data_IF_184760189821
#
_entry.id   IF_184760189821
#
_cell.length_a   1.000
_cell.length_b   1.000
_cell.length_c   1.000
_cell.angle_alpha   90.00
_cell.angle_beta   90.00
_cell.angle_gamma   90.00
#
_symmetry.space_group_name_H-M   'P 1'
#
loop_
_entity.id
_entity.type
_entity.pdbx_description
1 polymer ?
#
# COMPACT_ATOMS: atom_id res chain seq x y z
N UNK A 1 0.37 -23.32 -7.31
CA UNK A 1 -0.48 -21.80 -7.33
C UNK A 1 -1.32 -21.38 -6.48
N UNK A 2 -2.38 -21.98 -6.35
CA UNK A 2 -3.67 -21.42 -5.37
C UNK A 2 -3.19 -21.51 -4.12
N UNK A 3 -2.26 -22.32 -3.52
CA UNK A 3 -1.67 -22.09 -2.20
C UNK A 3 -1.06 -20.91 -1.98
N UNK A 4 -0.13 -20.57 -3.06
CA UNK A 4 1.07 -19.15 -2.78
C UNK A 4 -0.08 -17.96 -3.15
N UNK A 5 -1.14 -18.11 -4.40
CA UNK A 5 -1.97 -16.90 -3.67
C UNK A 5 -2.60 -16.74 -2.42
N UNK A 6 -3.03 -17.61 -2.14
CA UNK A 6 -3.40 -17.62 -0.36
C UNK A 6 -2.73 -17.06 0.47
N UNK A 7 -1.46 -17.63 0.50
CA UNK A 7 -0.37 -17.04 1.00
C UNK A 7 -0.22 -15.46 0.79
N UNK A 8 0.16 -15.17 -0.68
CA UNK A 8 0.57 -13.79 -1.52
C UNK A 8 -0.53 -12.94 -0.32
N UNK A 9 -1.77 -13.44 -0.85
CA UNK A 9 -2.64 -12.30 -0.36
C UNK A 9 -2.96 -12.55 1.45
N UNK A 10 -2.37 -12.94 1.95
CA UNK A 10 -2.56 -13.26 3.37
C UNK A 10 -1.31 -12.43 3.86
N UNK A 11 -0.05 -12.53 3.54
CA UNK A 11 1.17 -12.33 3.96
C UNK A 11 0.79 -10.52 4.16
N UNK A 12 0.66 -10.05 3.29
CA UNK A 12 0.43 -8.28 3.67
C UNK A 12 -0.56 -7.67 4.50
N UNK A 13 -1.24 -8.46 4.62
CA UNK A 13 -2.60 -8.12 5.70
C UNK A 13 -1.86 -8.58 6.99
N UNK A 14 -0.85 -9.41 7.29
CA UNK A 14 -0.49 -10.25 8.18
C UNK A 14 0.79 -9.04 9.04
N UNK A 15 1.18 -8.51 7.52
CA UNK A 15 2.27 -7.27 8.44
C UNK A 15 1.89 -6.09 9.12
N UNK A 16 0.52 -5.71 8.46
CA UNK A 16 -0.27 -4.27 8.87
C UNK A 16 -0.78 -5.45 10.75
N UNK A 17 -1.18 -6.37 11.02
CA UNK A 17 -1.78 -6.76 12.03
C UNK A 17 -0.83 -6.68 12.88
N UNK A 18 0.54 -7.53 12.34
CA UNK A 18 2.25 -7.67 13.34
C UNK A 18 1.91 -6.05 13.67
N UNK A 19 1.85 -5.23 13.04
CA UNK A 19 2.66 -3.50 13.23
C UNK A 19 1.54 -3.39 14.36
N UNK A 20 0.32 -3.55 14.20
CA UNK A 20 -0.68 -3.10 14.76
C UNK A 20 -0.42 -3.73 16.65
N UNK A 21 0.28 -5.10 16.50
CA UNK A 21 0.43 -5.79 17.57
C UNK A 21 1.48 -4.85 18.49
N UNK A 22 2.29 -4.06 18.34
CA UNK A 22 3.27 -2.87 19.07
C UNK A 22 2.78 -2.48 19.90
N UNK A 23 1.35 -2.07 20.17
CA UNK A 23 0.39 -1.35 20.99
C UNK A 23 0.06 -2.63 22.04
N UNK A 24 0.64 -3.51 22.29
CA UNK A 24 1.16 -4.11 23.76
C UNK A 24 2.41 -4.58 24.18
N UNK A 25 3.23 -3.75 23.30
CA UNK A 25 4.69 -4.11 23.91
C UNK A 25 4.92 -2.60 24.50
N UNK A 26 4.64 -1.91 23.23
CA UNK A 26 4.78 -0.47 23.27
C UNK A 26 3.76 0.55 24.28
N UNK A 27 4.61 1.58 25.41
CA UNK A 27 3.73 2.53 26.37
C UNK A 27 3.12 3.92 25.93
N UNK A 28 4.00 3.93 25.09
CA UNK A 28 4.04 5.68 24.89
C UNK A 28 3.48 5.80 23.41
N UNK A 29 3.45 6.96 22.27
CA UNK A 29 3.28 7.32 21.22
C UNK A 29 4.70 7.16 20.79
N UNK A 30 4.58 6.48 19.03
CA UNK A 30 6.01 6.78 18.67
C UNK A 30 6.78 7.90 18.53
N UNK A 31 8.07 8.34 19.22
CA UNK A 31 8.86 9.18 18.92
C UNK A 31 8.82 9.72 17.70
N UNK A 32 8.70 11.55 17.13
CA UNK A 32 8.60 11.32 15.83
C UNK A 32 9.58 11.11 15.08
N UNK A 33 10.65 11.14 15.28
CA UNK A 33 12.33 10.21 14.90
C UNK A 33 12.13 9.18 14.51
N UNK A 34 11.06 8.09 15.35
CA UNK A 34 10.61 6.95 14.74
C UNK A 34 9.95 6.74 13.57
N UNK A 35 8.72 7.57 13.74
CA UNK A 35 7.68 7.99 13.06
C UNK A 35 7.92 8.08 11.45
N UNK A 36 8.91 9.10 11.13
CA UNK A 36 9.72 9.45 9.74
C UNK A 36 9.99 8.73 9.00
N UNK A 37 10.76 7.97 10.02
CA UNK A 37 12.20 6.93 9.39
C UNK A 37 11.32 5.83 9.24
N UNK A 38 10.50 5.47 9.81
CA UNK A 38 9.44 4.66 9.57
C UNK A 38 8.56 4.61 8.43
N UNK A 39 7.51 5.57 8.03
CA UNK A 39 7.16 5.91 6.85
C UNK A 39 8.26 6.89 5.50
N UNK A 40 8.91 7.43 6.11
CA UNK A 40 10.30 7.42 5.05
C UNK A 40 10.23 5.96 4.24
N UNK A 41 10.76 4.79 5.38
CA UNK A 41 11.12 3.66 4.92
C UNK A 41 9.56 2.81 4.21
N UNK A 42 8.42 2.92 4.19
CA UNK A 42 7.47 2.57 4.04
C UNK A 42 6.98 2.80 2.52
N UNK A 43 7.51 4.44 2.31
CA UNK A 43 7.34 5.36 0.98
C UNK A 43 8.34 4.74 0.18
N UNK A 44 9.76 4.23 0.03
CA UNK A 44 10.55 4.17 -0.18
C UNK A 44 10.31 2.57 -0.99
N UNK A 45 9.42 1.71 -0.06
CA UNK A 45 9.27 -0.37 -0.27
C UNK A 45 8.21 0.73 -1.94
N UNK A 46 7.34 1.72 -1.40
CA UNK A 46 6.22 1.61 -2.28
C UNK A 46 6.37 2.03 -3.64
N UNK A 47 7.45 3.00 -3.94
CA UNK A 47 7.76 3.35 -4.64
C UNK A 47 8.83 2.44 -5.32
N UNK A 48 9.27 2.22 -4.65
CA UNK A 48 10.19 0.62 -5.95
C UNK A 48 9.35 -0.71 -6.39
N UNK A 49 8.48 -1.02 -4.79
CA UNK A 49 7.52 -1.85 -5.84
C UNK A 49 6.70 -1.42 -6.68
N UNK A 50 5.96 -0.11 -6.91
CA UNK A 50 5.38 0.65 -8.04
C UNK A 50 6.04 0.14 -9.56
N UNK A 51 7.51 0.53 -8.99
CA UNK A 51 8.34 0.84 -10.40
C UNK A 51 8.55 -1.02 -10.68
N UNK A 52 9.14 -1.64 -10.48
CA UNK A 52 9.47 -3.17 -10.45
C UNK A 52 8.03 -4.08 -10.74
N UNK A 53 7.69 -3.98 -9.37
CA UNK A 53 6.58 -5.23 -9.48
C UNK A 53 5.17 -4.94 -10.13
N UNK A 54 5.33 -3.27 -10.50
CA UNK A 54 4.02 -2.94 -11.49
C UNK A 54 3.78 -2.24 -12.47
N UNK A 55 4.86 -1.37 -12.63
CA UNK A 55 5.30 -0.80 -13.88
C UNK A 55 5.89 -1.14 -15.41
N UNK A 56 7.16 -1.39 -14.55
CA UNK A 56 7.80 -2.62 -15.48
C UNK A 56 6.88 -3.77 -16.14
N UNK A 57 6.08 -4.83 -15.59
CA UNK A 57 5.50 -5.60 -16.35
C UNK A 57 4.58 -5.37 -16.41
N UNK A 58 3.92 -4.21 -16.20
CA UNK A 58 2.70 -3.69 -17.29
C UNK A 58 3.31 -3.01 -18.61
N UNK A 59 4.51 -2.63 -18.59
CA UNK A 59 5.11 -2.32 -20.27
C UNK A 59 5.43 -3.82 -20.86
N UNK A 60 5.73 -4.75 -20.36
CA UNK A 60 6.06 -5.80 -21.00
C UNK A 60 4.95 -6.70 -21.68
N UNK A 61 3.78 -6.22 -20.55
CA UNK A 61 2.82 -6.99 -21.37
C UNK A 61 2.25 -6.44 -22.17
N UNK A 62 2.40 -4.89 -22.89
CA UNK A 62 2.03 -4.48 -23.76
C UNK A 62 3.63 -4.16 -24.77
N UNK A 63 4.48 -5.57 -24.32
CA UNK A 63 5.47 -5.20 -25.80
C UNK A 63 5.40 -4.97 -27.58
N UNK A 64 4.17 -5.79 -27.48
CA UNK A 64 3.74 -6.24 -28.90
C UNK A 64 2.95 -5.08 -29.41
N UNK A 65 2.62 -3.77 -28.72
CA UNK A 65 2.99 -2.24 -29.18
C UNK A 65 3.93 -1.31 -29.73
N UNK A 66 5.58 -2.40 -29.41
CA UNK A 66 6.62 -1.41 -29.53
C UNK A 66 6.63 -0.34 -28.90
N UNK A 67 7.46 0.82 -29.50
CA UNK A 67 7.32 1.92 -29.32
C UNK A 67 6.34 2.29 -28.18
N UNK A 68 5.00 2.21 -28.48
CA UNK A 68 3.57 2.63 -27.67
C UNK A 68 3.38 1.94 -26.43
N UNK A 69 4.61 0.86 -25.89
CA UNK A 69 4.23 -0.15 -24.90
C UNK A 69 3.84 0.68 -23.44
N UNK A 70 4.66 2.13 -23.66
CA UNK A 70 4.14 3.05 -22.78
C UNK A 70 2.81 3.44 -22.35
N UNK A 71 2.47 3.38 -23.50
CA UNK A 71 0.85 4.27 -23.74
C UNK A 71 -0.34 3.51 -22.44
N UNK A 72 -0.41 2.07 -22.46
CA UNK A 72 -1.27 1.42 -21.22
C UNK A 72 -0.86 1.71 -20.27
N UNK A 73 0.67 1.77 -20.10
CA UNK A 73 0.66 2.25 -18.57
C UNK A 73 0.59 3.67 -17.84
N UNK A 74 0.76 4.49 -18.97
CA UNK A 74 0.38 6.02 -18.72
C UNK A 74 -1.26 5.85 -18.23
N UNK A 75 -2.07 4.89 -19.16
CA UNK A 75 -3.03 5.50 -19.05
C UNK A 75 -3.84 4.55 -17.94
N UNK A 76 -3.01 3.75 -17.78
CA UNK A 76 -3.43 3.23 -16.00
C UNK A 76 -3.36 4.20 -14.56
N UNK A 77 -1.48 4.37 -15.44
CA UNK A 77 -1.51 5.23 -13.90
C UNK A 77 -1.82 6.01 -13.88
N UNK A 78 -2.25 7.53 -14.64
CA UNK A 78 -3.49 8.44 -14.55
C UNK A 78 -5.07 8.23 -14.09
N UNK A 79 -5.14 7.00 -14.52
CA UNK A 79 -6.61 5.91 -14.12
C UNK A 79 -6.38 5.98 -12.46
N UNK A 80 -5.21 5.34 -11.86
CA UNK A 80 -4.95 4.98 -10.40
C UNK A 80 -5.07 6.44 -9.48
N UNK A 81 -4.24 7.57 -10.10
CA UNK A 81 -4.09 8.25 -9.40
C UNK A 81 -5.33 9.34 -9.47
N UNK A 82 -6.29 9.32 -10.43
CA UNK A 82 -7.68 9.88 -10.29
C UNK A 82 -9.01 9.29 -9.30
N UNK A 83 -8.83 7.56 -9.35
CA UNK A 83 -8.96 6.85 -8.65
C UNK A 83 -8.95 7.73 -6.97
N UNK A 84 -8.35 7.48 -6.90
CA UNK A 84 -7.62 7.57 -5.51
C UNK A 84 -7.95 9.63 -4.97
N UNK A 85 -8.07 10.61 -5.76
CA UNK A 85 -8.29 11.93 -5.86
C UNK A 85 -9.58 11.75 -5.76
N UNK A 86 -10.70 10.59 -6.19
CA UNK A 86 -11.72 11.34 -5.98
C UNK A 86 -12.72 10.22 -4.56
N UNK A 87 -11.40 9.03 -4.30
CA UNK A 87 -12.01 8.30 -3.09
C UNK A 87 -11.55 9.03 -1.84
N UNK A 88 -10.76 10.46 -2.31
CA UNK A 88 -10.21 10.82 -0.94
C UNK A 88 -11.65 12.49 -0.52
N UNK A 89 -11.74 12.69 -1.63
CA UNK A 89 -13.17 13.54 -1.93
C UNK A 89 -14.31 12.88 -1.79
N UNK A 90 -14.59 11.97 -1.53
CA UNK A 90 -15.96 11.37 -1.61
C UNK A 90 -15.71 10.42 0.18
N UNK A 91 -15.24 10.12 0.28
CA UNK A 91 -14.62 9.43 1.86
C UNK A 91 -14.77 10.70 2.96
N UNK A 92 -15.51 10.56 3.87
CA UNK A 92 -14.39 11.18 4.82
C UNK A 92 -13.82 10.59 5.68
N UNK A 93 -12.17 11.42 6.01
CA UNK A 93 -11.23 10.19 6.00
C UNK A 93 -10.12 12.28 7.05
N UNK A 94 -9.41 11.66 8.21
CA UNK A 94 -8.77 12.11 8.72
C UNK A 94 -6.85 11.98 8.70
N UNK A 95 -6.19 12.31 8.19
CA UNK A 95 -4.68 12.63 8.53
C UNK A 95 -4.18 12.35 9.39
N UNK A 96 -3.34 11.64 9.82
CA UNK A 96 -2.81 11.52 11.38
C UNK A 96 -2.50 13.22 12.34
N UNK A 97 -1.81 13.81 11.10
CA UNK A 97 -1.14 14.76 12.06
C UNK A 97 -2.17 16.16 11.53
N UNK A 98 -3.13 15.92 11.05
CA UNK A 98 -4.51 17.15 10.52
C UNK A 98 -5.51 17.32 11.47
N UNK A 99 -5.28 18.70 11.75
CA UNK A 99 -6.59 18.84 12.35
C UNK A 99 -8.21 19.27 11.36
N UNK A 100 -7.64 18.90 10.58
CA UNK A 100 -8.97 19.15 9.35
C UNK A 100 -9.10 18.11 8.66
N UNK A 101 -10.49 17.55 8.95
CA UNK A 101 -10.92 16.49 7.94
C UNK A 101 -11.21 16.60 6.54
N UNK A 102 -10.78 15.56 5.50
CA UNK A 102 -11.09 15.84 4.07
C UNK A 102 -12.35 15.07 3.63
N UNK A 103 -12.41 15.49 2.59
CA UNK A 103 -13.98 14.68 1.94
C UNK A 103 -15.04 15.27 2.76
N UNK A 104 -16.17 14.77 3.03
CA UNK A 104 -17.72 15.46 2.75
C UNK A 104 -17.47 15.36 4.69
N UNK A 105 -18.62 16.90 5.05
CA UNK A 105 -18.78 16.71 6.47
C UNK A 105 -19.51 15.60 6.87
N UNK A 106 -18.60 15.25 8.47
CA UNK A 106 -18.74 13.60 8.57
C UNK A 106 -18.93 14.08 10.21
N UNK A 107 -20.11 12.89 10.91
CA UNK A 107 -19.90 13.41 11.95
C UNK A 107 -19.47 12.09 12.82
N UNK A 108 -18.24 11.23 12.13
CA UNK A 108 -17.72 10.17 12.64
C UNK A 108 -16.81 10.39 13.72
N UNK A 109 -16.52 9.54 14.65
CA UNK A 109 -15.16 9.99 15.61
C UNK A 109 -14.06 10.21 14.71
N UNK A 110 -13.25 10.95 15.50
CA UNK A 110 -11.57 11.24 15.00
C UNK A 110 -10.97 9.97 14.66
N UNK A 111 -11.18 9.19 15.27
CA UNK A 111 -10.48 7.56 15.34
C UNK A 111 -10.81 6.83 14.60
N UNK A 112 -11.91 7.08 14.14
CA UNK A 112 -12.86 6.21 13.02
C UNK A 112 -12.21 6.94 11.65
N UNK A 113 -12.38 8.30 11.55
CA UNK A 113 -11.90 8.96 9.99
C UNK A 113 -10.24 8.26 10.14
N UNK A 114 -9.33 8.69 11.36
CA UNK A 114 -7.72 7.88 10.71
C UNK A 114 -7.76 6.48 10.45
N UNK A 115 -8.82 5.46 11.11
CA UNK A 115 -8.79 4.24 10.43
C UNK A 115 -9.31 4.38 9.04
N UNK A 116 -10.26 4.92 8.46
CA UNK A 116 -10.86 5.25 7.03
C UNK A 116 -10.06 5.78 6.05
N UNK A 117 -8.90 6.44 6.39
CA UNK A 117 -7.98 7.07 5.78
C UNK A 117 -6.54 6.39 5.13
N UNK A 118 -6.04 4.82 6.56
CA UNK A 118 -5.45 4.18 5.88
C UNK A 118 -6.38 2.85 4.98
N UNK A 119 -7.33 2.26 5.53
CA UNK A 119 -8.58 1.96 4.67
C UNK A 119 -8.01 1.95 3.15
N UNK A 120 -8.15 3.63 2.55
CA UNK A 120 -8.48 4.16 1.28
C UNK A 120 -6.99 3.72 0.92
N UNK A 121 -5.82 3.50 2.03
CA UNK A 121 -4.52 3.40 1.00
C UNK A 121 -3.80 1.60 0.81
N UNK A 122 -4.64 1.00 1.95
CA UNK A 122 -4.40 -0.11 1.82
C UNK A 122 -5.54 -0.80 0.12
N UNK A 123 -6.69 0.05 -0.10
CA UNK A 123 -7.45 -0.65 -0.81
C UNK A 123 -6.51 -0.96 -2.64
N UNK A 124 -5.78 0.05 -2.59
CA UNK A 124 -3.92 -0.19 -4.31
C UNK A 124 -3.59 -1.35 -3.90
N UNK A 125 -3.50 -1.39 -2.28
CA UNK A 125 -2.20 -2.33 -2.30
C UNK A 125 -2.90 -3.73 -2.51
N UNK A 126 -4.00 -4.30 -1.77
CA UNK A 126 -5.04 -5.15 -1.83
C UNK A 126 -4.99 -5.79 -3.50
N UNK A 127 -5.47 -4.56 -4.06
CA UNK A 127 -6.05 -4.39 -5.67
C UNK A 127 -4.46 -4.93 -6.27
N UNK A 128 -3.53 -4.11 -6.70
CA UNK A 128 -2.38 -4.47 -6.97
C UNK A 128 -1.65 -6.12 -7.13
N UNK A 129 -1.62 -6.55 -5.32
CA UNK A 129 -1.64 -7.99 -5.05
C UNK A 129 -2.66 -9.20 -5.74
N UNK A 130 -4.06 -8.52 -6.24
CA UNK A 130 -4.72 -9.51 -6.38
C UNK A 130 -4.76 -9.33 -8.12
N UNK A 131 -4.49 -8.30 -8.68
CA UNK A 131 -3.98 -7.68 -10.38
C UNK A 131 -2.84 -9.23 -10.48
N UNK A 132 -1.73 -8.79 -9.32
CA UNK A 132 -0.30 -10.10 -10.12
C UNK A 132 -0.63 -11.07 -9.96
N UNK A 133 -1.31 -11.53 -9.06
CA UNK A 133 -1.85 -12.99 -8.76
C UNK A 133 -2.93 -13.53 -9.72
N UNK A 134 -3.44 -12.56 -10.23
CA UNK A 134 -4.81 -13.03 -11.37
C UNK A 134 -3.78 -13.59 -12.57
N UNK A 135 -3.42 -12.82 -13.13
CA UNK A 135 -1.87 -13.04 -13.92
C UNK A 135 -1.13 -14.61 -14.01
N UNK A 136 -0.55 -14.59 -12.64
CA UNK A 136 0.23 -15.09 -12.23
C UNK A 136 -0.55 -16.81 -12.41
N UNK A 137 -2.15 -16.59 -11.65
CA UNK A 137 -3.39 -18.17 -12.08
C UNK A 137 -3.57 -18.14 -13.10
N UNK A 138 -3.36 -17.61 -14.03
CA UNK A 138 -3.54 -17.34 -15.76
C UNK A 138 -2.36 -18.12 -16.10
N UNK A 139 -1.38 -18.15 -15.80
CA UNK A 139 0.12 -18.53 -16.48
C UNK A 139 0.87 -17.15 -17.29
N UNK A 140 0.39 -15.88 -16.52
CA UNK A 140 0.75 -14.98 -18.05
C UNK A 140 2.86 -15.15 -17.70
N UNK A 141 3.29 -15.10 -18.94
CA UNK A 141 4.78 -15.57 -18.69
C UNK A 141 5.47 -14.89 -18.00
N UNK A 142 5.03 -13.09 -18.47
CA UNK A 142 6.29 -12.41 -17.46
C UNK A 142 5.88 -12.31 -15.94
N UNK A 143 4.73 -12.75 -15.46
CA UNK A 143 4.18 -13.13 -13.90
C UNK A 143 5.07 -14.32 -12.81
N UNK A 144 5.95 -14.31 -12.28
CA UNK A 144 6.59 -15.29 -11.84
C UNK A 144 6.54 -15.21 -10.39
N UNK A 145 5.58 -17.00 -10.26
CA UNK A 145 5.60 -17.01 -8.69
C UNK A 145 6.75 -16.10 -7.84
N UNK A 146 7.61 -16.62 -7.91
CA UNK A 146 9.26 -15.69 -7.43
C UNK A 146 8.45 -14.08 -7.24
N UNK A 147 8.10 -13.41 -8.15
CA UNK A 147 7.93 -11.86 -8.18
C UNK A 147 6.79 -11.65 -7.49
N UNK A 148 5.50 -12.24 -7.87
CA UNK A 148 4.14 -12.45 -6.67
C UNK A 148 4.51 -12.42 -5.41
N UNK A 149 5.62 -13.02 -5.19
CA UNK A 149 6.03 -13.39 -3.49
C UNK A 149 6.78 -12.16 -3.30
N UNK A 150 7.62 -11.20 -4.11
CA UNK A 150 8.36 -10.39 -4.04
C UNK A 150 7.49 -8.88 -3.51
N UNK A 151 6.41 -9.08 -4.26
CA UNK A 151 5.50 -7.79 -4.16
C UNK A 151 4.94 -8.04 -2.83
N UNK A 152 4.32 -9.21 -2.42
CA UNK A 152 3.69 -9.27 -1.05
C UNK A 152 4.13 -9.29 -0.02
N UNK A 153 5.28 -9.79 -0.32
CA UNK A 153 6.62 -9.23 1.10
C UNK A 153 7.01 -7.86 1.30
N UNK A 154 7.29 -7.38 0.05
CA UNK A 154 7.41 -5.58 0.07
C UNK A 154 6.35 -5.41 0.52
N UNK A 155 5.01 -5.66 -0.12
CA UNK A 155 4.03 -4.59 1.04
C UNK A 155 3.10 -4.47 2.04
N UNK A 156 3.89 -6.48 2.49
CA UNK A 156 4.06 -7.02 4.06
C UNK A 156 4.48 -6.06 5.26
N UNK A 157 5.93 -5.66 4.36
CA UNK A 157 7.72 -4.92 5.18
C UNK A 157 7.00 -3.01 5.21
N UNK A 158 6.52 -3.05 4.34
CA UNK A 158 5.92 -1.62 5.19
C UNK A 158 4.45 -1.29 5.19
N UNK A 159 3.67 -2.86 5.51
CA UNK A 159 2.37 -2.40 6.40
C UNK A 159 2.88 -2.46 7.19
N UNK A 160 3.50 -3.22 8.06
CA UNK A 160 4.26 -3.31 9.36
C UNK A 160 4.15 -1.90 9.81
N UNK A 161 5.28 -0.75 9.17
CA UNK A 161 5.05 0.51 9.85
C UNK A 161 3.75 0.91 9.97
N UNK A 162 3.04 0.98 9.09
CA UNK A 162 1.42 1.20 8.54
C UNK A 162 0.46 0.68 9.62
N UNK A 163 0.22 -0.24 10.23
CA UNK A 163 -0.44 -0.92 11.11
C UNK A 163 0.31 -0.39 12.93
N UNK A 164 1.24 -0.32 12.99
CA UNK A 164 2.05 0.61 14.40
C UNK A 164 1.38 1.86 14.06
N UNK A 165 1.71 2.67 12.82
CA UNK A 165 1.17 4.04 12.78
C UNK A 165 0.20 4.37 13.32
N UNK A 166 -1.17 3.41 13.06
CA UNK A 166 -2.35 3.48 13.20
C UNK A 166 -3.00 3.45 14.89
N UNK A 167 -2.03 1.93 14.87
CA UNK A 167 -2.57 0.89 16.44
C UNK A 167 -1.97 1.99 17.94
N UNK A 168 -0.76 2.68 17.50
CA UNK A 168 0.26 3.58 18.37
C UNK A 168 -0.80 5.18 18.75
N UNK A 169 -1.30 5.94 18.05
CA UNK A 169 -1.99 7.17 18.04
C UNK A 169 -3.53 6.68 18.79
N UNK A 170 -4.20 5.92 18.13
CA UNK A 170 -5.35 4.97 18.84
C UNK A 170 -5.70 4.94 20.42
N UNK A 171 -4.54 4.50 20.41
CA UNK A 171 -3.60 4.20 22.01
C UNK A 171 -3.47 5.33 22.96
N UNK A 172 -3.21 6.52 22.34
CA UNK A 172 -2.71 7.54 22.73
C UNK A 172 -4.15 8.49 22.82
N UNK A 173 -4.80 8.14 22.39
CA UNK A 173 -5.93 9.13 22.06
C UNK A 173 -6.85 8.29 22.89
N UNK A 174 -6.63 7.57 24.11
CA UNK A 174 -7.16 6.43 25.05
C UNK A 174 -7.87 5.46 25.18
N UNK A 175 -7.81 5.00 23.91
CA UNK A 175 -8.16 4.01 23.14
C UNK A 175 -7.74 2.62 24.49
N UNK A 176 -8.60 1.48 24.33
CA UNK A 176 -8.09 0.20 24.79
C UNK A 176 -7.06 -0.52 24.40
N UNK A 177 -5.65 -0.92 24.86
CA UNK A 177 -4.82 -1.79 23.37
C UNK A 177 -5.94 -2.63 22.79
N UNK A 178 -6.75 -3.37 23.49
CA UNK A 178 -7.10 -4.47 22.50
C UNK A 178 -7.76 -3.87 21.27
N UNK A 179 -8.45 -2.61 21.46
CA UNK A 179 -9.77 -1.56 20.81
C UNK A 179 -8.00 -1.09 19.66
N UNK A 180 -7.35 -0.40 20.09
CA UNK A 180 -6.14 0.25 19.35
C UNK A 180 -5.63 -0.40 18.35
N UNK A 181 -5.28 -2.04 18.72
CA UNK A 181 -5.09 -2.82 18.13
C UNK A 181 -6.26 -3.78 16.94
N UNK A 182 -7.23 -3.15 17.62
CA UNK A 182 -8.66 -4.40 16.03
C UNK A 182 -8.57 -3.24 15.18
N UNK A 183 -8.61 -1.61 15.73
CA UNK A 183 -8.13 -0.41 15.09
C UNK A 183 -7.17 -1.02 13.78
N UNK A 184 -5.95 -0.89 14.38
CA UNK A 184 -5.12 -1.36 13.50
C UNK A 184 -5.30 -2.41 12.53
N UNK A 185 -5.51 -3.47 12.82
CA UNK A 185 -5.76 -5.02 12.06
C UNK A 185 -7.23 -4.90 11.03
N UNK A 186 -8.05 -4.01 11.48
CA UNK A 186 -8.96 -3.47 10.49
C UNK A 186 -8.44 -2.91 9.40
N UNK A 187 -7.89 -1.63 9.70
CA UNK A 187 -7.48 -0.47 8.66
C UNK A 187 -6.68 -1.71 7.07
N UNK A 188 -6.24 -3.01 8.02
CA UNK A 188 -5.94 -4.03 7.14
C UNK A 188 -6.74 -4.70 5.83
N UNK A 189 -7.91 -4.64 6.70
CA UNK A 189 -8.85 -5.98 6.25
C UNK A 189 -9.46 -5.40 4.48
N UNK A 190 -8.96 -4.63 4.43
CA UNK A 190 -9.58 -3.99 2.39
C UNK A 190 -8.39 -4.65 1.70
N UNK A 191 -7.20 -5.45 2.00
CA UNK A 191 -5.84 -5.85 1.49
C UNK A 191 -6.52 -7.32 0.68
N UNK A 192 -6.94 -7.67 1.41
CA UNK A 192 -7.27 -9.44 0.96
C UNK A 192 -9.02 -9.60 0.65
N UNK A 193 -9.87 -8.69 0.55
CA UNK A 193 -11.03 -7.88 0.50
C UNK A 193 -10.53 -7.76 -1.44
N UNK A 194 -9.63 -6.74 -1.32
CA UNK A 194 -9.13 -6.41 -2.59
C UNK A 194 -8.76 -7.63 -3.61
N UNK A 195 -7.80 -7.92 -2.76
CA UNK A 195 -6.92 -8.92 -3.62
C UNK A 195 -7.90 -10.17 -4.15
N UNK A 196 -8.95 -10.64 -3.52
CA UNK A 196 -9.89 -11.62 -3.70
C UNK A 196 -10.60 -11.36 -4.74
N UNK A 197 -11.54 -10.31 -4.47
CA UNK A 197 -12.16 -9.45 -5.70
C UNK A 197 -11.64 -9.05 -6.83
N UNK A 198 -10.44 -8.31 -6.78
CA UNK A 198 -9.82 -8.52 -8.61
C UNK A 198 -9.44 -10.04 -8.96
N UNK A 199 -9.04 -10.78 -8.56
CA UNK A 199 -8.94 -12.52 -8.61
C UNK A 199 -10.18 -12.79 -9.16
N UNK A 200 -10.85 -12.65 -8.27
CA UNK A 200 -12.74 -13.23 -8.89
C UNK A 200 -12.97 -12.31 -9.98
N UNK A 201 -12.52 -11.20 -10.52
CA UNK A 201 -12.86 -10.55 -11.57
C UNK A 201 -11.62 -11.07 -12.72
N UNK A 202 -11.31 -11.98 -12.96
CA UNK A 202 -10.27 -12.22 -13.71
C UNK A 202 -10.43 -12.04 -15.24
N UNK A 203 -11.89 -12.13 -15.29
CA UNK A 203 -12.05 -12.44 -16.99
C UNK A 203 -12.01 -10.91 -17.32
N UNK A 204 -12.45 -9.87 -16.57
CA UNK A 204 -12.45 -8.60 -16.93
C UNK A 204 -10.60 -8.11 -17.04
N UNK A 205 -9.86 -8.71 -15.63
CA UNK A 205 -8.62 -7.94 -14.90
C UNK A 205 -7.49 -8.44 -16.32
N UNK A 206 -7.84 -9.86 -16.56
CA UNK A 206 -6.75 -10.63 -17.88
C UNK A 206 -6.55 -9.33 -19.03
N UNK A 207 -7.36 -9.60 -19.69
CA UNK A 207 -7.60 -8.57 -20.64
C UNK A 207 -7.09 -7.42 -20.17
N UNK A 208 -7.20 -6.83 -19.62
CA UNK A 208 -6.61 -5.32 -18.86
C UNK A 208 -5.48 -5.14 -18.48
N UNK A 209 -4.85 -6.07 -18.00
CA UNK A 209 -3.58 -6.16 -17.24
C UNK A 209 -3.12 -5.40 -17.22
N UNK A 210 -2.30 -4.80 -18.66
CA UNK A 210 -1.34 -3.68 -18.28
C UNK A 210 -1.60 -2.47 -18.13
N UNK A 211 -3.01 -1.98 -18.08
CA UNK A 211 -3.61 -1.23 -17.41
C UNK A 211 -4.02 -0.90 -16.13
N UNK A 212 -4.43 -2.36 -15.34
CA UNK A 212 -4.41 -2.40 -14.24
C UNK A 212 -3.27 -2.42 -13.55
N UNK A 213 -2.10 -3.38 -13.94
CA UNK A 213 -0.83 -3.04 -12.70
C UNK A 213 -0.11 -1.75 -12.41
N UNK A 214 -0.96 -1.09 -14.25
CA UNK A 214 -0.32 0.43 -13.76
C UNK A 214 -1.21 1.55 -13.01
N UNK A 215 -2.35 0.85 -13.02
CA UNK A 215 -3.70 1.67 -12.40
C UNK A 215 -2.80 1.12 -11.14
N UNK A 216 -2.53 0.54 -10.20
CA UNK A 216 -2.37 -0.05 -8.91
C UNK A 216 -1.09 0.48 -9.15
N UNK A 217 0.14 0.75 -9.27
CA UNK A 217 1.08 1.68 -9.14
C UNK A 217 0.55 3.01 -9.42
N UNK A 218 -0.31 3.96 -10.17
CA UNK A 218 -0.26 5.31 -9.99
C UNK A 218 -1.35 5.32 -8.49
N UNK A 219 -2.08 4.00 -8.12
CA UNK A 219 -2.73 4.52 -7.39
C UNK A 219 -1.73 4.69 -5.75
N UNK A 220 -0.75 3.65 -5.71
CA UNK A 220 0.13 3.67 -4.58
C UNK A 220 1.09 5.09 -4.72
N UNK A 221 1.82 5.26 -6.34
CA UNK A 221 2.26 6.70 -5.67
C UNK A 221 1.71 8.14 -5.49
N UNK A 222 0.23 7.64 -5.52
CA UNK A 222 -0.95 8.86 -4.88
C UNK A 222 -0.44 9.01 -3.91
N UNK A 223 -0.80 8.20 -2.89
CA UNK A 223 -0.57 7.99 -1.37
C UNK A 223 0.65 8.28 -0.98
N UNK A 224 2.03 7.87 -1.88
CA UNK A 224 3.24 8.32 -1.07
C UNK A 224 3.29 9.58 -1.25
N UNK A 225 3.31 10.22 -2.39
CA UNK A 225 3.17 11.89 -2.74
C UNK A 225 2.54 12.92 -1.54
N UNK A 226 0.77 12.50 -1.94
CA UNK A 226 0.00 12.82 -0.91
C UNK A 226 0.21 12.75 0.71
N UNK A 227 0.57 11.95 0.93
CA UNK A 227 1.02 11.42 2.92
C UNK A 227 1.94 11.17 3.54
N UNK A 228 3.14 10.32 2.71
CA UNK A 228 3.90 9.35 3.08
C UNK A 228 4.99 10.52 3.21
N UNK A 229 5.48 11.16 1.80
CA UNK A 229 6.15 12.35 1.83
C UNK A 229 5.92 13.40 2.64
N UNK A 230 4.77 13.79 2.64
CA UNK A 230 4.75 14.91 3.81
C UNK A 230 4.67 14.08 4.94
N UNK A 231 4.15 13.15 5.71
CA UNK A 231 4.52 12.69 6.47
C UNK A 231 5.53 12.91 7.10
N UNK A 232 6.85 12.12 7.08
CA UNK A 232 7.98 12.00 6.98
C UNK A 232 8.90 13.23 7.06
N UNK A 233 8.34 14.73 6.17
CA UNK A 233 8.98 15.29 6.14
C UNK A 233 8.73 16.51 6.92
N UNK A 234 7.43 16.20 7.73
CA UNK A 234 7.24 17.17 8.93
C UNK A 234 7.89 17.63 10.20
N UNK A 235 7.80 18.69 10.48
CA UNK A 235 8.43 18.94 12.04
C UNK A 235 9.54 19.91 11.48
N UNK A 236 10.31 19.42 12.94
CA UNK A 236 12.01 20.26 12.65
C UNK A 236 13.08 19.71 11.39
N UNK A 237 13.15 19.93 10.32
CA UNK A 237 14.25 19.22 9.40
C UNK A 237 15.34 18.22 9.85
N UNK A 238 14.81 17.23 8.94
CA UNK A 238 15.78 15.53 9.89
C UNK A 238 16.10 15.27 8.13
N UNK A 239 17.20 14.42 8.23
CA UNK A 239 17.32 13.47 7.07
C UNK A 239 16.81 12.41 7.08
N UNK A 240 16.31 11.52 8.39
CA UNK A 240 15.81 10.44 8.92
C UNK A 240 15.00 9.93 7.70
N UNK A 241 13.86 10.56 6.96
CA UNK A 241 13.09 10.13 6.27
C UNK A 241 13.47 9.87 4.54
N UNK A 242 14.47 10.65 4.50
CA UNK A 242 15.04 10.50 3.41
C UNK A 242 16.27 9.29 3.22
N UNK A 243 16.66 9.43 4.50
CA UNK A 243 17.84 7.80 4.74
C UNK A 243 16.90 6.86 4.44
N UNK A 244 16.01 6.71 5.50
CA UNK A 244 14.95 5.65 5.72
C UNK A 244 13.99 5.16 4.11
N UNK A 245 14.06 6.16 3.84
CA UNK A 245 12.90 6.20 2.21
C UNK A 245 14.62 5.64 1.76
N UNK A 246 15.65 5.68 1.14
CA UNK A 246 16.63 4.84 0.28
C UNK A 246 16.73 3.70 0.99
N UNK A 247 16.93 3.68 1.96
CA UNK A 247 16.79 1.81 2.66
C UNK A 247 15.72 1.19 1.88
N UNK A 248 14.35 1.61 2.30
CA UNK A 248 13.26 1.06 1.79
C UNK A 248 12.93 0.38 0.29
N UNK A 249 13.66 1.92 -0.27
CA UNK A 249 13.42 1.51 -1.56
C UNK A 249 14.49 0.66 -2.43
N UNK A 250 16.03 0.02 -1.74
CA UNK A 250 16.81 -0.36 -1.94
C UNK A 250 16.46 -2.00 -1.19
N UNK A 251 15.81 -1.97 -0.27
CA UNK A 251 14.87 -3.39 -0.06
C UNK A 251 14.14 -3.94 -1.02
N UNK A 252 12.67 -3.13 -1.23
CA UNK A 252 12.27 -3.34 -2.14
C UNK A 252 13.16 -4.27 -3.13
N UNK A 253 13.53 -2.71 -4.11
CA UNK A 253 14.58 -3.57 -5.24
C UNK A 253 15.65 -4.38 -5.54
N UNK A 254 16.20 -4.90 -4.28
CA UNK A 254 17.04 -6.08 -3.82
C UNK A 254 15.59 -7.05 -3.76
N UNK A 255 14.52 -7.37 -3.07
CA UNK A 255 14.03 -8.36 -3.45
C UNK A 255 13.14 -9.10 -4.48
N UNK A 256 12.46 -7.78 -5.53
CA UNK A 256 12.51 -7.34 -6.78
C UNK A 256 13.56 -8.54 -7.97
N UNK A 257 14.66 -7.91 -7.71
CA UNK A 257 15.67 -8.10 -8.63
C UNK A 257 16.07 -9.80 -7.80
N UNK A 258 16.19 -9.87 -6.02
CA UNK A 258 16.97 -11.38 -6.41
C UNK A 258 15.52 -12.24 -6.49
N UNK A 259 14.23 -12.12 -6.26
CA UNK A 259 13.16 -13.16 -5.90
C UNK A 259 12.86 -13.14 -7.69
N UNK A 260 12.76 -11.80 -8.18
CA UNK A 260 11.54 -11.82 -9.40
C UNK A 260 12.59 -12.17 -10.59
#
# INVERSE_FOLDING_TARGET
MIQDAFWGILIPFLGTSLGAGCVFFLKNALRDGIQRALTGFAAGVMVAASVWSLLIPAMEQAADLGRLAFFPAAVGFWLGILFLLLLDHLIPHLHQNSLQAEGPKSQLQRTTMMVLAVMLHNIPEGMAVGVVYAGYLAGTAQITAAGTLALSLGIAIQNFPEGAIISMPLRAEGMKKGRAFWGGVLSGIVEPIGAVLTILAAGIVLPALPYLLSFAAGAMLYVVVEELIPEMSQGQHSNLGTVFFAVGFSVMMALDVALG
#
